data_IF_593714441070
#
_entry.id   IF_593714441070
#
_cell.length_a   1.000
_cell.length_b   1.000
_cell.length_c   1.000
_cell.angle_alpha   90.00
_cell.angle_beta   90.00
_cell.angle_gamma   90.00
#
_symmetry.space_group_name_H-M   'P 1'
#
loop_
_entity.id
_entity.type
_entity.pdbx_description
1 polymer ?
#
# COMPACT_ATOMS: atom_id res chain seq x y z
N UNK A 1 12.50 -14.15 -34.37
CA UNK A 1 13.08 -13.82 -33.55
C UNK A 1 12.02 -14.63 -32.55
N UNK A 2 12.93 -15.32 -32.05
CA UNK A 2 12.18 -15.99 -30.21
C UNK A 2 12.28 -15.41 -29.07
N UNK A 3 12.94 -14.27 -28.78
CA UNK A 3 13.50 -13.10 -27.97
C UNK A 3 13.16 -11.94 -28.59
N UNK A 4 12.56 -11.06 -27.00
CA UNK A 4 12.28 -9.84 -26.70
C UNK A 4 13.31 -9.62 -26.02
N UNK A 5 14.16 -8.68 -25.94
CA UNK A 5 15.00 -7.53 -24.65
C UNK A 5 14.30 -6.95 -23.89
N UNK A 6 14.23 -6.67 -22.81
CA UNK A 6 13.32 -5.53 -22.29
C UNK A 6 14.53 -4.84 -21.79
N UNK A 7 14.82 -3.74 -22.27
CA UNK A 7 16.29 -2.80 -21.30
C UNK A 7 15.97 -2.63 -19.90
N UNK A 8 14.38 -2.14 -19.68
CA UNK A 8 13.88 -1.54 -18.41
C UNK A 8 14.05 -2.21 -17.44
N UNK A 9 13.40 -3.84 -17.96
CA UNK A 9 13.61 -4.44 -16.67
C UNK A 9 14.85 -5.43 -16.79
N UNK A 10 15.97 -5.38 -17.68
CA UNK A 10 16.99 -6.02 -17.77
C UNK A 10 16.66 -7.52 -18.16
N UNK A 11 15.49 -7.51 -18.56
CA UNK A 11 15.07 -9.03 -19.04
C UNK A 11 15.09 -9.54 -20.11
N UNK A 12 15.17 -11.16 -20.91
CA UNK A 12 14.72 -11.45 -21.97
C UNK A 12 13.52 -12.06 -21.82
N UNK A 13 12.54 -11.73 -22.78
CA UNK A 13 11.28 -12.57 -23.26
C UNK A 13 11.43 -13.63 -24.21
N UNK A 14 10.97 -14.54 -24.08
CA UNK A 14 10.94 -16.04 -24.74
C UNK A 14 9.47 -15.81 -25.39
N UNK A 15 8.96 -15.20 -26.31
CA UNK A 15 7.45 -15.59 -26.76
C UNK A 15 7.53 -16.04 -27.60
N UNK A 16 6.91 -17.11 -27.09
CA UNK A 16 6.02 -18.69 -27.72
C UNK A 16 4.34 -17.68 -28.45
N UNK A 17 4.91 -17.54 -29.67
CA UNK A 17 2.88 -17.30 -29.69
C UNK A 17 2.34 -18.87 -30.20
N UNK A 18 3.79 -20.23 -29.86
CA UNK A 18 3.31 -21.04 -29.70
C UNK A 18 3.84 -22.15 -29.05
N UNK A 19 3.10 -23.09 -28.34
CA UNK A 19 3.81 -23.82 -26.94
C UNK A 19 5.41 -24.83 -27.84
N UNK A 20 6.60 -24.23 -28.00
CA UNK A 20 7.61 -24.91 -28.57
C UNK A 20 8.93 -25.47 -27.52
N UNK A 21 9.25 -26.29 -27.48
CA UNK A 21 10.58 -27.55 -26.22
C UNK A 21 11.35 -25.90 -26.73
N UNK A 22 12.11 -26.18 -25.38
CA UNK A 22 13.46 -25.76 -25.49
C UNK A 22 14.85 -26.55 -26.41
N UNK A 23 14.94 -26.53 -27.31
CA UNK A 23 16.07 -26.75 -28.31
C UNK A 23 16.95 -26.81 -27.83
N UNK A 24 18.84 -27.36 -27.67
CA UNK A 24 19.87 -26.84 -27.72
C UNK A 24 20.37 -26.05 -28.07
N UNK A 25 19.80 -25.33 -29.70
CA UNK A 25 19.99 -24.22 -30.66
C UNK A 25 20.02 -23.39 -29.70
N UNK A 26 18.19 -23.23 -29.14
CA UNK A 26 17.67 -22.04 -28.51
C UNK A 26 18.40 -21.92 -26.80
N UNK A 27 19.26 -22.60 -26.73
CA UNK A 27 19.32 -22.83 -25.14
C UNK A 27 21.51 -21.85 -25.26
N UNK A 28 21.61 -22.19 -26.75
CA UNK A 28 22.94 -21.83 -27.32
C UNK A 28 22.91 -20.70 -27.82
N UNK A 29 21.76 -20.07 -28.39
CA UNK A 29 21.24 -18.46 -28.82
C UNK A 29 20.96 -17.48 -27.37
N UNK A 30 20.74 -18.21 -26.48
CA UNK A 30 20.26 -17.39 -25.06
C UNK A 30 21.24 -17.00 -24.18
N UNK A 31 22.10 -18.08 -24.17
CA UNK A 31 22.80 -18.48 -23.09
C UNK A 31 24.26 -17.19 -22.97
N UNK A 32 24.71 -16.36 -23.95
CA UNK A 32 25.51 -15.36 -24.03
C UNK A 32 24.65 -13.86 -23.74
N UNK A 33 22.93 -13.99 -24.12
CA UNK A 33 22.33 -12.75 -23.93
C UNK A 33 21.69 -12.92 -22.56
N UNK A 34 22.26 -14.05 -21.57
CA UNK A 34 21.86 -13.52 -20.35
C UNK A 34 23.14 -13.47 -19.11
N UNK A 35 24.31 -13.37 -20.12
CA UNK A 35 25.04 -12.15 -19.34
C UNK A 35 24.85 -11.17 -18.84
N UNK A 36 24.06 -10.39 -19.64
CA UNK A 36 23.72 -8.95 -19.57
C UNK A 36 22.25 -9.22 -19.22
N UNK A 37 21.09 -9.48 -19.63
CA UNK A 37 19.98 -9.93 -19.36
C UNK A 37 19.86 -11.13 -18.48
N UNK A 38 19.81 -11.15 -16.99
CA UNK A 38 19.93 -12.78 -16.22
C UNK A 38 18.51 -12.92 -16.00
N UNK A 39 17.35 -12.26 -16.55
CA UNK A 39 15.80 -12.70 -16.02
C UNK A 39 15.87 -13.05 -16.71
N UNK A 40 14.64 -14.30 -16.92
CA UNK A 40 14.50 -15.42 -18.49
C UNK A 40 12.99 -15.43 -18.28
N UNK A 41 12.05 -14.65 -18.82
CA UNK A 41 10.80 -14.48 -18.79
C UNK A 41 10.40 -15.78 -19.69
N UNK A 42 9.46 -17.37 -19.45
CA UNK A 42 8.93 -17.82 -20.21
C UNK A 42 7.29 -17.58 -20.72
N UNK A 43 6.66 -17.24 -21.69
CA UNK A 43 5.93 -16.72 -22.47
C UNK A 43 4.52 -17.06 -22.21
N UNK A 44 3.39 -16.68 -22.16
CA UNK A 44 2.33 -17.01 -21.38
C UNK A 44 1.68 -18.73 -22.32
N UNK A 45 2.20 -19.23 -23.03
CA UNK A 45 1.50 -19.91 -23.68
C UNK A 45 2.57 -21.59 -23.20
N UNK A 46 3.68 -20.67 -23.02
CA UNK A 46 5.03 -21.67 -22.52
C UNK A 46 4.09 -23.08 -21.49
N UNK A 47 4.39 -24.24 -21.69
CA UNK A 47 3.53 -25.57 -20.42
C UNK A 47 4.98 -26.83 -20.96
N UNK A 48 6.15 -26.55 -21.22
CA UNK A 48 7.13 -27.65 -21.65
C UNK A 48 7.82 -27.79 -20.10
N UNK A 49 8.66 -28.58 -19.89
CA UNK A 49 9.81 -28.79 -19.21
C UNK A 49 10.79 -27.88 -19.23
N UNK A 50 11.60 -27.53 -17.81
CA UNK A 50 12.30 -26.64 -17.98
C UNK A 50 13.72 -26.80 -17.73
N UNK A 51 14.05 -28.36 -17.58
CA UNK A 51 15.19 -29.41 -17.43
C UNK A 51 16.42 -28.82 -18.01
N UNK A 52 16.38 -28.39 -19.32
CA UNK A 52 17.33 -27.52 -20.35
C UNK A 52 18.30 -26.54 -19.51
N UNK A 53 16.78 -25.60 -18.78
CA UNK A 53 17.37 -24.54 -18.38
C UNK A 53 18.34 -24.74 -17.03
N UNK A 54 17.91 -26.18 -16.48
CA UNK A 54 18.86 -26.22 -15.10
C UNK A 54 20.37 -26.15 -15.02
N UNK A 55 20.77 -26.23 -16.20
CA UNK A 55 22.52 -26.14 -16.93
C UNK A 55 23.24 -24.81 -16.89
N UNK A 56 21.96 -23.74 -17.04
CA UNK A 56 22.42 -22.86 -17.23
C UNK A 56 22.99 -21.47 -15.84
N UNK A 57 23.85 -21.58 -15.74
CA UNK A 57 24.23 -21.00 -13.97
C UNK A 57 23.74 -19.27 -14.12
N UNK A 58 23.90 -18.41 -15.66
CA UNK A 58 23.85 -17.31 -15.76
C UNK A 58 22.22 -17.27 -15.15
N UNK A 59 21.28 -17.92 -15.33
CA UNK A 59 19.99 -17.53 -15.12
C UNK A 59 19.71 -17.04 -13.56
N UNK A 60 19.25 -15.81 -13.23
CA UNK A 60 19.16 -15.35 -12.07
C UNK A 60 17.26 -15.26 -11.27
N UNK A 61 16.96 -15.00 -12.83
CA UNK A 61 15.47 -14.53 -12.22
C UNK A 61 15.03 -15.37 -13.57
N UNK A 62 13.75 -16.27 -13.11
CA UNK A 62 12.92 -16.74 -13.93
C UNK A 62 11.47 -16.79 -13.80
N UNK A 63 10.58 -16.03 -14.79
CA UNK A 63 8.98 -15.84 -14.36
C UNK A 63 8.70 -16.62 -15.40
N UNK A 64 7.59 -17.06 -15.21
CA UNK A 64 6.60 -18.34 -16.27
C UNK A 64 5.20 -17.49 -16.42
N UNK A 65 5.45 -17.58 -17.71
CA UNK A 65 3.73 -17.00 -18.35
C UNK A 65 2.59 -17.76 -17.49
N UNK A 66 1.33 -16.98 -17.79
CA UNK A 66 0.27 -17.28 -17.24
C UNK A 66 -0.36 -18.44 -17.08
N UNK A 67 -0.44 -19.64 -18.79
CA UNK A 67 -0.18 -20.83 -18.39
C UNK A 67 0.66 -22.36 -18.46
N UNK A 68 1.43 -21.57 -17.12
CA UNK A 68 1.95 -22.75 -16.94
C UNK A 68 1.69 -23.23 -15.71
N UNK A 69 1.86 -25.07 -15.99
CA UNK A 69 1.07 -25.64 -14.74
C UNK A 69 1.79 -27.25 -14.93
N UNK A 70 3.12 -27.37 -15.31
CA UNK A 70 3.92 -28.40 -15.45
C UNK A 70 4.83 -28.42 -14.15
N UNK A 71 4.41 -29.90 -13.73
CA UNK A 71 5.72 -29.96 -12.67
C UNK A 71 7.28 -29.62 -12.30
N UNK A 72 7.56 -28.94 -11.65
CA UNK A 72 9.14 -28.74 -11.87
C UNK A 72 10.12 -29.42 -11.04
N UNK A 73 10.55 -30.43 -11.36
CA UNK A 73 11.86 -31.50 -10.66
C UNK A 73 13.37 -30.72 -10.17
N UNK A 74 13.59 -29.64 -11.10
CA UNK A 74 14.81 -28.82 -10.68
C UNK A 74 14.39 -27.76 -11.37
N UNK A 75 15.33 -26.46 -10.71
CA UNK A 75 15.94 -25.31 -11.35
C UNK A 75 17.26 -24.82 -11.35
N UNK A 76 17.62 -24.17 -12.23
CA UNK A 76 18.61 -23.16 -11.92
C UNK A 76 19.81 -22.99 -11.16
N UNK A 77 20.48 -23.32 -10.64
CA UNK A 77 21.11 -23.67 -8.86
C UNK A 77 21.10 -21.94 -8.70
N UNK A 78 21.76 -20.91 -9.62
CA UNK A 78 21.88 -19.78 -9.69
C UNK A 78 21.04 -18.92 -8.88
N UNK A 79 19.29 -19.67 -9.13
CA UNK A 79 18.06 -18.34 -9.48
C UNK A 79 18.12 -17.91 -8.08
N UNK A 80 18.04 -16.72 -8.40
CA UNK A 80 17.67 -15.53 -7.06
C UNK A 80 16.11 -15.11 -6.59
N UNK A 81 15.92 -15.20 -8.52
CA UNK A 81 14.58 -14.65 -8.27
C UNK A 81 13.30 -15.69 -9.06
N UNK A 82 12.20 -15.80 -8.33
CA UNK A 82 11.01 -16.92 -9.31
C UNK A 82 9.99 -16.56 -8.91
N UNK A 83 9.18 -16.57 -10.69
CA UNK A 83 7.73 -15.76 -10.52
C UNK A 83 6.88 -16.92 -11.25
N UNK A 84 5.24 -17.39 -10.60
CA UNK A 84 5.06 -18.42 -11.47
C UNK A 84 3.60 -17.42 -11.90
N UNK A 85 3.23 -17.81 -13.31
CA UNK A 85 2.42 -17.72 -13.55
C UNK A 85 0.58 -17.54 -13.03
N UNK A 86 -0.48 -17.38 -13.44
CA UNK A 86 -1.64 -17.53 -13.18
C UNK A 86 -2.36 -19.00 -12.47
N UNK A 87 -1.98 -19.99 -13.92
CA UNK A 87 -2.06 -21.41 -13.43
C UNK A 87 -1.18 -22.22 -12.55
N UNK A 88 0.00 -21.55 -12.29
CA UNK A 88 0.33 -22.85 -11.77
C UNK A 88 0.09 -22.72 -10.20
N UNK A 89 -0.23 -24.51 -10.59
CA UNK A 89 -0.89 -25.32 -9.12
C UNK A 89 -0.04 -26.60 -8.65
N UNK A 90 1.01 -26.88 -9.04
CA UNK A 90 2.10 -28.01 -8.60
C UNK A 90 2.69 -27.48 -7.23
N UNK A 91 3.37 -29.10 -6.64
CA UNK A 91 4.27 -28.88 -5.60
C UNK A 91 5.59 -28.84 -5.82
N UNK A 92 5.94 -28.01 -5.77
CA UNK A 92 7.80 -27.74 -5.75
C UNK A 92 8.40 -28.38 -5.26
N UNK A 93 9.88 -28.63 -5.74
CA UNK A 93 10.78 -29.24 -4.78
C UNK A 93 11.83 -28.70 -5.45
N UNK A 94 13.11 -29.32 -4.63
CA UNK A 94 13.91 -28.77 -5.09
C UNK A 94 14.58 -27.41 -5.26
N UNK A 95 14.29 -26.37 -4.41
CA UNK A 95 13.98 -24.96 -4.91
C UNK A 95 15.93 -24.65 -4.64
N UNK A 96 16.50 -23.85 -5.40
CA UNK A 96 18.07 -23.61 -5.01
C UNK A 96 18.18 -22.71 -3.92
N UNK A 97 18.89 -22.73 -2.93
CA UNK A 97 19.16 -22.08 -1.60
C UNK A 97 20.06 -20.59 -2.37
N UNK A 98 20.10 -20.59 -3.26
CA UNK A 98 20.37 -18.99 -3.95
C UNK A 98 19.04 -18.29 -4.18
N UNK A 99 17.82 -18.73 -3.73
CA UNK A 99 16.58 -18.43 -4.18
C UNK A 99 16.45 -16.81 -2.99
N UNK A 100 16.24 -15.61 -3.28
CA UNK A 100 15.87 -14.66 -2.54
C UNK A 100 14.41 -14.00 -2.48
N UNK A 101 14.07 -14.21 -3.59
CA UNK A 101 12.11 -13.92 -3.70
C UNK A 101 11.54 -14.90 -4.56
N UNK A 102 10.59 -15.67 -4.06
CA UNK A 102 9.75 -16.22 -4.61
C UNK A 102 8.04 -15.41 -4.76
N UNK A 103 7.05 -15.50 -5.81
CA UNK A 103 6.00 -15.14 -5.95
C UNK A 103 5.51 -16.04 -6.73
N UNK A 104 4.29 -16.33 -6.06
CA UNK A 104 3.21 -17.52 -6.73
C UNK A 104 2.20 -16.95 -7.37
N UNK A 105 1.72 -17.63 -8.47
CA UNK A 105 0.52 -17.24 -9.55
C UNK A 105 -1.11 -17.72 -8.55
N UNK A 106 -1.99 -16.75 -9.17
CA UNK A 106 -3.25 -16.96 -8.39
C UNK A 106 -3.88 -17.97 -8.04
N UNK A 107 -3.37 -19.23 -9.07
CA UNK A 107 -4.32 -20.78 -8.83
C UNK A 107 -3.68 -21.27 -7.83
N UNK A 108 -2.22 -20.94 -7.12
CA UNK A 108 -1.31 -21.66 -6.29
C UNK A 108 -1.74 -22.34 -5.18
N UNK A 109 -2.17 -23.11 -4.79
CA UNK A 109 -2.61 -23.57 -3.45
C UNK A 109 -2.27 -24.84 -2.77
N UNK A 110 -0.86 -24.91 -2.85
CA UNK A 110 0.04 -26.11 -2.33
C UNK A 110 0.59 -25.42 -1.17
N UNK A 111 1.07 -26.51 -0.54
CA UNK A 111 2.09 -26.41 1.28
C UNK A 111 3.19 -26.00 0.40
N UNK A 112 3.92 -24.99 1.17
CA UNK A 112 5.24 -24.73 1.03
C UNK A 112 6.54 -24.51 1.89
N UNK A 113 6.13 -25.31 2.86
CA UNK A 113 6.96 -25.64 3.90
C UNK A 113 8.25 -26.03 4.27
N UNK A 114 8.39 -25.96 2.78
CA UNK A 114 9.79 -26.95 2.26
C UNK A 114 11.14 -25.40 1.52
N UNK A 115 10.07 -24.39 1.52
CA UNK A 115 11.00 -23.25 1.08
C UNK A 115 12.54 -22.80 2.14
N UNK A 116 13.45 -22.90 1.31
CA UNK A 116 15.45 -22.98 1.57
C UNK A 116 14.80 -21.57 2.90
N UNK A 117 15.92 -21.52 3.44
CA UNK A 117 15.88 -20.46 4.84
C UNK A 117 16.67 -19.33 4.16
N UNK A 118 16.99 -19.28 2.89
CA UNK A 118 17.74 -17.77 2.47
C UNK A 118 16.77 -16.99 1.41
N UNK A 119 15.47 -17.71 1.39
CA UNK A 119 13.99 -16.79 1.01
C UNK A 119 13.83 -15.36 2.05
N UNK A 120 14.30 -14.25 1.03
CA UNK A 120 13.46 -12.61 2.12
C UNK A 120 12.15 -12.36 1.53
N UNK A 121 11.72 -13.00 0.61
CA UNK A 121 10.49 -12.16 -0.15
C UNK A 121 9.66 -13.36 -0.57
N UNK A 122 7.84 -13.65 -0.20
CA UNK A 122 7.19 -14.37 -0.50
C UNK A 122 5.98 -13.71 -0.65
N UNK A 123 5.41 -13.65 -1.75
CA UNK A 123 4.58 -13.21 -2.36
C UNK A 123 3.65 -14.51 -2.56
N UNK A 124 2.26 -14.81 -2.26
CA UNK A 124 1.44 -15.56 -2.23
C UNK A 124 0.52 -15.23 -2.99
N UNK A 125 -0.25 -15.96 -4.04
CA UNK A 125 -1.25 -16.10 -4.91
C UNK A 125 -2.77 -16.18 -4.21
N UNK A 126 -3.54 -15.63 -5.06
CA UNK A 126 -4.57 -14.94 -4.33
C UNK A 126 -5.46 -16.36 -4.21
N UNK A 127 -5.42 -17.84 -4.62
CA UNK A 127 -6.25 -18.73 -4.15
C UNK A 127 -5.32 -19.38 -2.95
N UNK A 128 -4.23 -18.93 -2.31
CA UNK A 128 -3.87 -19.38 -1.64
C UNK A 128 -4.33 -19.95 0.17
N UNK A 129 -4.83 -20.82 0.14
CA UNK A 129 -5.23 -20.63 1.75
C UNK A 129 -5.14 -22.19 2.35
N UNK A 130 -3.72 -22.18 2.58
CA UNK A 130 -3.34 -23.61 3.18
C UNK A 130 -2.53 -23.23 4.29
N UNK A 131 -2.55 -24.33 5.65
CA UNK A 131 -2.08 -24.04 6.78
C UNK A 131 -0.22 -23.84 6.39
N UNK A 132 0.48 -22.98 7.11
CA UNK A 132 1.78 -22.58 7.02
C UNK A 132 2.24 -23.13 8.60
N UNK A 133 3.58 -24.28 8.19
CA UNK A 133 3.98 -24.61 9.56
C UNK A 133 5.38 -24.43 9.91
N UNK A 134 6.24 -24.19 8.50
CA UNK A 134 7.13 -23.68 8.36
C UNK A 134 7.41 -22.23 7.23
N UNK A 135 8.25 -21.18 7.89
CA UNK A 135 8.68 -19.88 6.80
C UNK A 135 10.46 -20.31 7.22
N UNK A 136 10.90 -19.64 5.91
CA UNK A 136 12.36 -19.21 6.16
C UNK A 136 12.93 -18.88 6.66
N UNK A 137 14.11 -18.66 7.28
CA UNK A 137 14.74 -18.40 8.73
C UNK A 137 14.94 -16.60 8.29
N UNK A 138 15.50 -16.09 7.18
CA UNK A 138 15.83 -14.91 6.22
C UNK A 138 14.76 -14.07 5.57
N UNK A 139 13.40 -14.31 6.13
CA UNK A 139 12.01 -13.98 5.77
C UNK A 139 12.09 -12.71 6.03
N UNK A 140 11.81 -11.69 5.35
CA UNK A 140 12.15 -10.08 5.79
C UNK A 140 10.46 -9.61 5.30
N UNK A 141 9.80 -9.88 3.90
CA UNK A 141 8.51 -9.54 3.38
C UNK A 141 7.69 -10.83 3.44
N UNK A 142 6.42 -10.96 3.58
CA UNK A 142 5.28 -11.91 3.28
C UNK A 142 4.06 -11.03 3.19
N UNK A 143 3.67 -11.50 2.07
CA UNK A 143 2.20 -10.91 1.39
C UNK A 143 1.38 -12.05 1.38
N UNK A 144 0.53 -12.55 1.35
CA UNK A 144 -0.42 -13.03 1.36
C UNK A 144 -1.45 -12.31 0.60
N UNK A 145 -2.19 -13.76 0.00
CA UNK A 145 -2.92 -13.83 -1.28
C UNK A 145 -4.52 -13.35 -0.56
N UNK A 146 -5.02 -12.73 -1.49
CA UNK A 146 -6.82 -12.67 -1.40
C UNK A 146 -7.19 -13.74 -0.57
N UNK A 147 -7.24 -15.19 -0.73
CA UNK A 147 -8.27 -15.94 -0.16
C UNK A 147 -7.60 -16.29 1.18
N UNK A 148 -6.10 -16.00 1.76
CA UNK A 148 -5.89 -16.28 3.26
C UNK A 148 -6.49 -16.08 4.07
N UNK A 149 -6.95 -17.29 4.48
CA UNK A 149 -7.44 -17.08 6.22
C UNK A 149 -7.05 -18.39 7.19
N UNK A 150 -5.87 -18.28 7.76
CA UNK A 150 -5.38 -19.53 8.45
C UNK A 150 -4.60 -18.60 9.48
N UNK A 151 -4.43 -19.24 10.76
CA UNK A 151 -3.38 -18.90 11.61
C UNK A 151 -2.10 -19.36 11.63
N UNK A 152 -1.07 -18.25 11.92
CA UNK A 152 -0.16 -18.76 11.36
C UNK A 152 0.82 -18.20 12.55
N UNK A 153 1.81 -19.39 12.90
CA UNK A 153 2.79 -19.21 14.13
C UNK A 153 3.99 -19.37 14.28
N UNK A 154 4.08 -19.42 13.04
CA UNK A 154 5.56 -19.69 12.77
C UNK A 154 6.06 -18.17 12.06
N UNK A 155 6.02 -17.59 12.05
CA UNK A 155 6.49 -16.22 11.73
C UNK A 155 8.32 -15.92 12.14
N UNK A 156 9.06 -15.77 11.36
CA UNK A 156 10.64 -15.88 12.22
C UNK A 156 11.11 -14.37 12.52
N UNK A 157 11.94 -14.42 14.08
CA UNK A 157 11.98 -13.28 14.13
C UNK A 157 12.74 -11.79 13.22
N UNK A 158 13.50 -12.44 12.39
CA UNK A 158 13.66 -11.27 11.02
C UNK A 158 12.60 -10.87 10.70
N UNK A 159 11.59 -11.22 10.48
CA UNK A 159 10.62 -10.20 9.70
C UNK A 159 10.16 -9.00 9.99
N UNK A 160 10.03 -8.42 8.83
CA UNK A 160 9.69 -7.00 8.85
C UNK A 160 8.88 -6.28 8.30
N UNK A 161 8.00 -7.13 7.87
CA UNK A 161 6.84 -6.78 6.86
C UNK A 161 5.88 -8.04 6.41
N UNK A 162 4.52 -7.75 7.02
CA UNK A 162 3.48 -8.49 6.95
C UNK A 162 2.72 -7.65 5.84
N UNK A 163 1.94 -8.47 4.80
CA UNK A 163 0.31 -7.93 4.72
C UNK A 163 -0.10 -8.98 3.81
N UNK A 164 -1.15 -8.89 4.85
CA UNK A 164 -2.47 -10.06 4.86
C UNK A 164 -3.15 -9.74 3.80
N UNK A 165 -4.27 -10.41 3.18
CA UNK A 165 -5.26 -10.53 1.86
C UNK A 165 -6.58 -10.25 2.64
N UNK A 166 -6.90 -10.10 1.66
CA UNK A 166 -8.69 -9.37 1.44
C UNK A 166 -9.51 -10.37 2.65
N UNK A 167 -9.59 -11.60 2.30
CA UNK A 167 -10.16 -12.54 3.76
C UNK A 167 -9.55 -13.24 4.60
N UNK A 168 -8.53 -12.61 5.02
CA UNK A 168 -7.81 -12.95 6.54
C UNK A 168 -8.54 -11.94 7.63
N UNK A 169 -9.29 -12.90 8.44
CA UNK A 169 -9.87 -12.46 10.05
C UNK A 169 -9.70 -13.89 10.31
N UNK A 170 -8.73 -14.39 10.70
CA UNK A 170 -7.88 -15.35 11.95
C UNK A 170 -7.03 -14.47 12.47
N UNK A 171 -7.51 -15.51 14.21
CA UNK A 171 -6.80 -15.01 15.18
C UNK A 171 -5.29 -14.92 15.07
N UNK A 172 -4.50 -13.73 15.52
CA UNK A 172 -3.36 -13.66 15.51
C UNK A 172 -2.42 -13.61 16.96
N UNK A 173 -1.81 -14.78 17.21
CA UNK A 173 -1.03 -14.76 18.67
C UNK A 173 -0.07 -14.39 18.82
N UNK A 174 0.88 -14.18 17.88
CA UNK A 174 1.97 -14.05 18.05
C UNK A 174 2.93 -12.94 16.80
N UNK A 175 3.17 -12.01 16.71
CA UNK A 175 3.97 -11.55 15.82
C UNK A 175 5.47 -11.34 16.75
N UNK A 176 6.50 -11.19 15.61
CA UNK A 176 7.87 -10.60 15.75
C UNK A 176 7.88 -9.66 16.36
N UNK A 177 9.07 -9.30 17.32
CA UNK A 177 8.90 -7.77 17.88
C UNK A 177 9.56 -7.01 16.26
N UNK A 178 10.19 -7.39 15.80
CA UNK A 178 11.01 -7.21 14.51
C UNK A 178 10.51 -6.12 13.53
N UNK A 179 8.76 -6.83 13.37
CA UNK A 179 7.99 -6.08 12.77
C UNK A 179 7.99 -4.49 12.77
N UNK A 180 8.33 -4.15 11.26
CA UNK A 180 8.34 -2.62 11.32
C UNK A 180 6.67 -2.00 10.57
N UNK A 181 6.31 -2.97 9.52
CA UNK A 181 4.86 -2.60 8.53
C UNK A 181 3.98 -4.09 8.79
N UNK A 182 2.95 -3.04 8.98
CA UNK A 182 1.56 -4.39 9.63
C UNK A 182 0.48 -3.76 8.30
N UNK A 183 0.11 -4.98 7.57
CA UNK A 183 -0.92 -4.31 7.05
C UNK A 183 -2.13 -5.21 6.89
N UNK A 184 -3.50 -5.27 6.86
CA UNK A 184 -4.51 -5.97 6.83
C UNK A 184 -5.43 -5.18 5.61
N UNK A 185 -6.05 -6.32 5.04
CA UNK A 185 -7.01 -5.53 4.01
C UNK A 185 -8.46 -6.00 4.74
N UNK A 186 -8.86 -6.28 3.52
CA UNK A 186 -10.58 -5.95 4.04
C UNK A 186 -11.46 -6.62 5.13
N UNK A 187 -10.96 -7.68 5.40
CA UNK A 187 -11.97 -8.52 6.33
C UNK A 187 -11.52 -8.50 7.89
N UNK A 188 -10.34 -7.99 8.13
CA UNK A 188 -10.06 -8.27 9.29
C UNK A 188 -10.34 -7.33 10.06
N UNK A 189 -11.30 -8.04 11.54
CA UNK A 189 -11.58 -7.52 12.50
C UNK A 189 -12.01 -8.50 13.80
N UNK A 190 -10.74 -8.40 13.78
CA UNK A 190 -10.66 -9.04 15.82
C UNK A 190 -9.65 -8.38 16.27
N UNK A 191 -9.18 -8.26 17.38
CA UNK A 191 -8.82 -7.80 18.64
C UNK A 191 -7.39 -8.01 18.13
N UNK A 192 -6.25 -7.30 18.85
CA UNK A 192 -4.72 -7.58 18.47
C UNK A 192 -4.22 -7.58 20.04
N UNK A 193 -3.99 -8.36 21.02
CA UNK A 193 -3.50 -8.71 22.12
C UNK A 193 -2.32 -7.92 22.60
N UNK A 194 -1.21 -8.05 21.13
CA UNK A 194 -0.45 -7.57 21.62
C UNK A 194 0.31 -7.06 20.36
N UNK A 195 1.26 -6.35 19.98
CA UNK A 195 1.50 -5.25 18.77
C UNK A 195 3.34 -5.23 19.15
N UNK A 196 3.62 -5.73 17.79
CA UNK A 196 5.40 -5.76 17.58
C UNK A 196 5.83 -4.42 18.33
N UNK A 197 6.80 -4.29 18.85
CA UNK A 197 7.75 -3.04 19.64
C UNK A 197 7.97 -2.58 18.72
N UNK A 198 8.96 -2.98 17.76
CA UNK A 198 9.07 -1.94 16.61
C UNK A 198 8.35 -1.64 16.06
N UNK A 199 6.95 -1.93 15.75
CA UNK A 199 6.18 -1.74 14.44
C UNK A 199 6.00 0.10 14.70
N UNK A 200 6.36 0.71 13.44
CA UNK A 200 6.17 2.16 12.61
C UNK A 200 4.56 1.68 12.36
N UNK A 201 4.13 1.22 11.20
CA UNK A 201 3.05 1.57 10.38
C UNK A 201 2.19 0.36 10.25
N UNK A 202 1.06 0.85 10.67
CA UNK A 202 -0.19 0.42 11.10
C UNK A 202 -1.29 0.40 9.88
N UNK A 203 -1.61 -0.82 9.23
CA UNK A 203 -3.24 -0.09 7.91
C UNK A 203 -3.81 -1.10 8.15
N UNK A 204 -5.19 -0.87 8.65
CA UNK A 204 -6.45 -1.51 8.65
C UNK A 204 -7.41 -1.38 7.03
N UNK A 205 -7.98 -2.37 6.84
CA UNK A 205 -8.62 -2.45 6.07
C UNK A 205 -10.61 -2.26 6.56
N UNK A 206 -11.19 -2.49 5.59
CA UNK A 206 -12.59 -2.05 5.59
C UNK A 206 -13.33 -2.49 6.78
N UNK A 207 -13.33 -3.91 6.87
CA UNK A 207 -14.41 -4.47 8.62
C UNK A 207 -13.57 -3.50 9.64
N UNK A 208 -12.62 -3.87 9.80
CA UNK A 208 -12.31 -3.10 10.82
C UNK A 208 -12.52 -2.15 12.28
N UNK A 209 -12.60 -2.84 13.39
CA UNK A 209 -13.82 -1.50 14.01
C UNK A 209 -13.54 -2.22 15.47
N UNK A 210 -12.39 -2.46 16.25
CA UNK A 210 -11.72 -2.88 16.72
C UNK A 210 -11.43 -1.80 17.62
N UNK A 211 -11.17 -2.11 19.33
CA UNK A 211 -9.97 -1.28 20.27
C UNK A 211 -8.71 -0.99 19.86
N UNK A 212 -8.11 -0.24 19.73
CA UNK A 212 -6.60 0.37 19.51
C UNK A 212 -5.78 -0.19 21.06
N UNK A 213 -6.11 -0.68 22.18
CA UNK A 213 -5.44 -0.76 23.06
C UNK A 213 -4.48 -1.43 23.26
N UNK A 214 -3.37 -0.15 23.92
CA UNK A 214 -1.75 -0.98 23.97
C UNK A 214 -0.78 -0.54 22.47
N UNK A 215 -1.01 0.32 21.58
CA UNK A 215 -0.29 0.84 20.41
C UNK A 215 1.16 0.51 21.16
N UNK A 216 2.33 0.42 20.23
CA UNK A 216 3.57 0.81 20.30
C UNK A 216 3.66 2.13 19.61
N UNK A 217 5.03 2.89 20.18
CA UNK A 217 5.26 3.70 19.24
C UNK A 217 5.35 3.61 17.86
N UNK A 218 4.45 4.09 17.35
CA UNK A 218 4.17 4.02 15.47
C UNK A 218 4.38 5.72 15.20
N UNK A 219 4.69 5.45 13.71
CA UNK A 219 4.81 7.03 13.34
C UNK A 219 3.43 7.01 12.06
N UNK A 220 2.63 6.04 11.86
CA UNK A 220 1.89 5.45 11.08
C UNK A 220 0.69 5.17 11.15
N UNK A 221 -0.39 5.41 11.24
CA UNK A 221 -1.33 4.67 10.95
C UNK A 221 -3.16 5.28 10.19
N UNK A 222 -3.36 3.83 9.54
CA UNK A 222 -3.89 4.52 8.09
C UNK A 222 -5.05 3.23 8.22
N UNK A 223 -6.13 4.04 8.20
CA UNK A 223 -7.76 3.34 7.91
C UNK A 223 -8.02 3.59 6.64
N UNK A 224 -8.65 1.93 5.94
CA UNK A 224 -9.02 2.80 5.24
C UNK A 224 -10.50 3.37 4.71
N UNK A 225 -10.32 4.29 3.64
CA UNK A 225 -11.10 5.22 3.50
C UNK A 225 -12.67 5.40 3.88
N UNK A 226 -13.16 3.78 3.24
CA UNK A 226 -14.37 3.43 3.65
C UNK A 226 -14.81 2.57 4.61
N UNK A 227 -13.99 2.58 5.74
CA UNK A 227 -13.70 1.77 6.39
C UNK A 227 -14.94 1.86 7.87
N UNK A 228 -15.28 0.61 8.39
CA UNK A 228 -16.18 0.68 9.48
C UNK A 228 -16.09 1.61 10.82
N UNK A 229 -14.32 1.92 10.72
CA UNK A 229 -13.96 2.24 12.53
C UNK A 229 -14.23 3.60 12.70
N UNK A 230 -15.12 3.39 14.21
CA UNK A 230 -15.79 4.26 14.84
C UNK A 230 -15.54 4.36 16.23
N UNK A 231 -14.55 3.84 16.95
CA UNK A 231 -14.00 3.62 18.43
C UNK A 231 -13.14 5.01 18.59
N UNK A 232 -13.20 5.01 20.05
CA UNK A 232 -12.35 5.98 20.45
C UNK A 232 -10.77 5.91 20.48
N UNK A 233 -10.36 6.92 19.97
CA UNK A 233 -8.56 7.14 19.63
C UNK A 233 -8.02 8.08 20.87
N UNK A 234 -8.46 7.97 22.12
CA UNK A 234 -7.73 8.96 23.09
C UNK A 234 -6.50 8.19 23.34
N UNK A 235 -6.31 7.15 23.39
CA UNK A 235 -5.01 6.47 23.54
C UNK A 235 -3.74 6.24 22.82
N UNK A 236 -4.32 6.97 21.38
CA UNK A 236 -2.62 7.10 20.57
C UNK A 236 -1.48 7.20 21.15
N UNK A 237 -0.86 6.78 20.76
CA UNK A 237 1.06 7.06 20.92
C UNK A 237 1.59 8.51 20.50
N UNK A 238 2.25 9.07 21.38
CA UNK A 238 2.81 10.38 21.55
C UNK A 238 3.95 10.64 20.14
N UNK A 239 4.31 9.65 19.40
CA UNK A 239 5.10 9.53 18.41
C UNK A 239 4.49 9.35 16.94
N UNK A 240 3.18 8.99 17.15
CA UNK A 240 2.32 9.22 15.65
C UNK A 240 2.51 10.25 14.89
N UNK A 241 2.84 10.52 13.76
CA UNK A 241 3.00 11.63 12.62
C UNK A 241 1.82 11.66 11.91
N UNK A 242 1.28 10.64 11.27
CA UNK A 242 0.56 10.26 10.21
C UNK A 242 -0.40 9.76 10.65
N UNK A 243 -1.87 9.96 10.76
CA UNK A 243 -3.25 9.55 10.90
C UNK A 243 -4.01 9.78 9.67
N UNK A 244 -4.62 8.74 9.46
CA UNK A 244 -5.72 8.46 8.00
C UNK A 244 -7.22 7.94 8.80
N UNK A 245 -8.24 8.70 9.43
CA UNK A 245 -9.12 8.63 9.53
C UNK A 245 -9.99 7.24 8.72
N UNK A 246 -11.33 6.54 9.30
CA UNK A 246 -11.57 5.67 8.38
C UNK A 246 -13.08 6.59 8.17
N UNK A 247 -14.07 6.65 6.66
CA UNK A 247 -15.15 7.12 6.41
C UNK A 247 -15.80 7.35 7.19
N UNK A 248 -16.56 5.91 7.94
CA UNK A 248 -17.52 6.18 9.24
C UNK A 248 -17.25 7.48 10.32
N UNK A 249 -15.78 7.26 10.53
CA UNK A 249 -15.23 7.98 11.89
C UNK A 249 -16.19 9.26 12.00
N UNK A 250 -16.41 9.21 12.96
CA UNK A 250 -17.33 10.59 13.68
C UNK A 250 -17.21 10.82 15.52
N UNK A 251 -16.01 10.15 15.66
CA UNK A 251 -16.44 10.75 17.47
C UNK A 251 -14.72 11.82 17.68
N UNK A 252 -14.99 12.85 18.51
CA UNK A 252 -14.51 13.85 19.00
C UNK A 252 -12.67 13.26 18.89
N UNK A 253 -11.57 14.62 18.44
CA UNK A 253 -10.35 14.55 18.35
C UNK A 253 -9.94 15.18 19.64
N UNK A 254 -10.67 15.33 20.34
CA UNK A 254 -9.97 16.38 21.51
C UNK A 254 -8.16 15.89 21.82
N UNK A 255 -8.17 14.67 21.92
CA UNK A 255 -6.51 14.39 22.52
C UNK A 255 -5.90 13.77 21.44
N UNK A 256 -5.50 13.85 20.32
CA UNK A 256 -4.64 13.66 19.09
C UNK A 256 -3.02 14.01 19.88
N UNK A 257 -2.07 13.31 19.02
CA UNK A 257 -1.00 13.72 19.65
C UNK A 257 0.00 14.22 19.07
N UNK A 258 0.56 14.82 19.98
CA UNK A 258 0.93 16.41 19.87
C UNK A 258 2.53 16.49 18.74
N UNK A 259 2.51 15.33 18.31
CA UNK A 259 3.67 15.06 17.06
C UNK A 259 3.17 15.20 15.97
N UNK A 260 1.58 15.20 15.64
CA UNK A 260 1.21 14.36 14.44
C UNK A 260 1.14 15.73 13.57
N UNK A 261 2.07 15.53 12.55
CA UNK A 261 2.16 16.51 11.12
C UNK A 261 0.88 16.23 10.02
N UNK A 262 0.71 15.52 9.95
CA UNK A 262 -0.65 14.73 8.53
C UNK A 262 -1.86 13.75 9.28
N UNK A 263 -3.09 14.73 8.95
CA UNK A 263 -4.67 13.99 9.24
C UNK A 263 -5.24 14.33 8.29
N UNK A 264 -5.73 13.27 8.04
CA UNK A 264 -6.78 12.93 7.10
C UNK A 264 -8.03 11.80 7.43
N UNK A 265 -9.35 13.31 7.60
CA UNK A 265 -10.44 13.09 8.25
C UNK A 265 -11.30 12.34 7.01
N UNK A 266 -12.27 11.69 7.43
CA UNK A 266 -13.20 10.59 6.97
C UNK A 266 -14.47 11.27 6.50
N UNK A 267 -15.41 10.40 5.15
CA UNK A 267 -16.06 11.16 4.55
C UNK A 267 -17.06 11.45 5.86
N UNK A 268 -17.61 10.75 6.69
CA UNK A 268 -18.98 11.21 8.01
C UNK A 268 -18.46 11.93 9.35
N UNK A 269 -17.41 12.79 8.84
CA UNK A 269 -16.63 13.42 10.14
C UNK A 269 -17.56 14.57 10.21
N UNK A 270 -18.08 14.89 11.06
CA UNK A 270 -18.64 16.29 11.72
C UNK A 270 -18.40 16.57 12.89
N UNK A 271 -17.40 16.34 13.62
CA UNK A 271 -17.60 16.95 14.99
C UNK A 271 -16.41 18.42 15.00
N UNK A 272 -16.62 19.43 15.87
CA UNK A 272 -15.87 20.16 15.59
C UNK A 272 -14.20 19.82 15.86
N UNK A 273 -13.05 20.95 15.25
CA UNK A 273 -11.54 20.70 14.66
C UNK A 273 -11.03 21.56 16.28
N UNK A 274 -11.70 22.38 16.99
CA UNK A 274 -11.01 23.13 17.87
C UNK A 274 -9.41 22.99 18.65
N UNK A 275 -9.43 21.45 18.63
CA UNK A 275 -8.24 20.97 19.45
C UNK A 275 -7.52 20.30 18.66
N UNK A 276 -7.09 20.90 17.21
CA UNK A 276 -5.74 20.16 17.03
C UNK A 276 -4.48 20.47 17.55
N UNK A 277 -3.96 19.57 17.37
CA UNK A 277 -2.07 19.82 17.62
C UNK A 277 -1.33 20.67 17.10
N UNK A 278 -0.51 21.77 17.42
CA UNK A 278 -0.23 22.99 16.60
C UNK A 278 1.28 22.07 15.69
N UNK A 279 1.34 21.08 16.31
CA UNK A 279 2.16 20.35 15.01
C UNK A 279 1.99 20.08 14.07
N UNK A 280 0.53 20.21 13.55
CA UNK A 280 -0.37 19.43 12.40
C UNK A 280 0.04 20.53 10.96
N UNK A 281 0.88 19.69 10.00
CA UNK A 281 1.42 20.59 9.08
C UNK A 281 0.44 20.56 7.76
N UNK A 282 -0.74 19.24 7.56
CA UNK A 282 -1.21 18.87 6.80
C UNK A 282 -2.87 18.32 7.09
N UNK A 283 -3.96 18.74 6.71
CA UNK A 283 -5.35 18.36 7.30
C UNK A 283 -5.89 18.10 6.10
N UNK A 284 -6.76 16.96 5.68
CA UNK A 284 -7.51 16.71 4.76
C UNK A 284 -8.61 16.66 4.95
N UNK A 285 -9.91 17.23 5.28
CA UNK A 285 -11.18 16.83 5.51
C UNK A 285 -12.12 16.10 4.51
N UNK A 286 -13.07 15.28 5.00
CA UNK A 286 -13.84 14.69 4.03
C UNK A 286 -15.20 15.23 3.68
N UNK A 287 -15.90 14.74 2.96
CA UNK A 287 -17.75 15.06 2.40
C UNK A 287 -18.29 15.66 3.50
N UNK A 288 -18.72 15.27 4.38
CA UNK A 288 -19.46 15.61 5.19
C UNK A 288 -19.80 16.60 6.31
N UNK A 289 -18.13 16.93 6.25
CA UNK A 289 -18.03 18.22 7.39
C UNK A 289 -18.48 19.48 6.97
N UNK A 290 -19.64 19.84 8.04
CA UNK A 290 -19.91 21.21 8.36
C UNK A 290 -20.32 21.99 9.28
N UNK A 291 -18.51 22.38 9.93
CA UNK A 291 -18.39 23.19 11.13
C UNK A 291 -17.08 23.73 10.74
N UNK A 292 -17.31 25.09 11.65
CA UNK A 292 -16.37 26.40 11.24
C UNK A 292 -14.89 25.85 11.26
N UNK A 293 -14.26 26.86 10.93
CA UNK A 293 -12.46 26.30 10.66
C UNK A 293 -11.73 27.69 11.71
N UNK A 294 -12.25 28.45 12.52
CA UNK A 294 -12.03 29.10 12.78
C UNK A 294 -10.67 29.09 13.90
N UNK A 295 -10.37 28.19 14.56
CA UNK A 295 -9.73 27.74 14.95
C UNK A 295 -8.62 26.31 14.86
N UNK A 296 -8.19 26.67 13.66
CA UNK A 296 -6.91 25.57 13.19
C UNK A 296 -5.72 26.13 13.82
N UNK A 297 -4.82 25.09 13.93
CA UNK A 297 -3.39 24.80 13.73
C UNK A 297 -2.49 25.97 13.32
N UNK A 298 -1.84 27.49 14.42
CA UNK A 298 -0.85 28.37 13.09
C UNK A 298 0.28 27.45 12.37
N UNK A 299 0.48 26.10 12.34
CA UNK A 299 1.63 25.80 11.33
C UNK A 299 1.12 25.56 9.93
N UNK A 300 -0.40 24.97 10.33
CA UNK A 300 -0.88 24.55 9.12
C UNK A 300 -0.39 25.04 7.52
N UNK A 301 0.03 24.11 6.61
CA UNK A 301 0.42 24.28 5.81
C UNK A 301 -0.31 23.85 4.13
N UNK A 302 -1.08 23.01 4.35
CA UNK A 302 -2.24 22.27 3.54
C UNK A 302 -3.81 22.10 4.02
N UNK A 303 -4.49 22.29 3.63
CA UNK A 303 -6.03 22.38 3.81
C UNK A 303 -6.29 22.56 2.42
N UNK A 304 -6.97 20.86 2.58
CA UNK A 304 -8.02 20.43 1.38
C UNK A 304 -9.53 20.00 2.04
N UNK A 305 -10.77 20.79 1.61
CA UNK A 305 -12.03 20.64 1.97
C UNK A 305 -12.63 20.28 1.07
N UNK A 306 -13.22 18.95 1.74
CA UNK A 306 -14.43 18.46 0.73
C UNK A 306 -15.60 18.81 0.46
N UNK A 307 -16.88 18.34 -0.20
CA UNK A 307 -17.62 18.91 -0.75
C UNK A 307 -18.88 19.73 0.34
N UNK A 308 -19.02 19.41 1.56
CA UNK A 308 -20.31 19.83 1.50
C UNK A 308 -19.99 21.19 2.65
N UNK A 309 -19.04 21.61 3.23
CA UNK A 309 -18.26 23.04 3.84
C UNK A 309 -18.74 23.64 3.24
N UNK A 310 -19.51 25.12 4.15
CA UNK A 310 -19.91 26.45 3.22
C UNK A 310 -20.03 27.54 4.11
N UNK A 311 -18.72 27.48 5.20
CA UNK A 311 -18.85 28.68 6.56
C UNK A 311 -17.54 29.40 5.54
N UNK A 312 -17.79 30.16 6.53
CA UNK A 312 -16.57 31.41 6.34
C UNK A 312 -14.69 31.36 6.50
N UNK A 313 -14.32 31.04 5.54
CA UNK A 313 -12.51 30.99 5.77
C UNK A 313 -11.93 32.36 5.81
N UNK A 314 -12.32 33.09 6.17
CA UNK A 314 -11.43 34.45 6.59
C UNK A 314 -10.57 34.01 8.15
N UNK A 315 -11.02 33.35 8.60
CA UNK A 315 -9.90 33.30 9.76
C UNK A 315 -9.23 32.39 9.92
N UNK A 316 -8.95 32.01 8.65
CA UNK A 316 -7.73 30.55 8.72
C UNK A 316 -6.41 31.18 8.50
N UNK A 317 -5.93 30.26 9.01
CA UNK A 317 -4.48 30.72 9.63
C UNK A 317 -3.23 31.45 8.19
N UNK A 318 -2.31 32.25 8.44
CA UNK A 318 -1.70 32.84 7.54
C UNK A 318 -0.24 31.90 6.95
N UNK A 319 -0.31 30.72 7.73
CA UNK A 319 1.14 29.43 7.41
C UNK A 319 -0.11 29.00 6.31
N UNK A 320 -0.85 29.34 6.01
CA UNK A 320 -1.64 27.90 4.28
C UNK A 320 -0.78 28.32 3.53
N UNK A 321 -0.48 27.43 2.74
CA UNK A 321 0.50 27.40 1.41
C UNK A 321 -0.02 27.04 0.03
N UNK A 322 -1.07 26.03 0.50
CA UNK A 322 -2.32 24.91 -0.46
C UNK A 322 -3.83 24.94 0.14
N UNK A 323 -4.41 25.31 -0.29
CA UNK A 323 -6.19 25.95 -0.45
C UNK A 323 -6.67 25.42 -0.86
N UNK A 324 -7.69 24.01 -0.86
CA UNK A 324 -8.59 23.50 -1.61
C UNK A 324 -9.97 23.63 -0.97
N UNK A 325 -11.00 24.11 -1.51
CA UNK A 325 -12.28 25.22 -0.96
C UNK A 325 -13.49 24.00 -1.86
N UNK A 326 -14.34 23.37 -1.51
CA UNK A 326 -15.07 22.43 -1.24
C UNK A 326 -16.04 22.44 -2.35
N UNK A 327 -16.75 21.79 -3.02
CA UNK A 327 -17.60 21.82 -4.61
C UNK A 327 -18.81 22.73 -4.26
N UNK A 328 -18.97 22.62 -3.15
CA UNK A 328 -20.30 23.39 -2.73
C UNK A 328 -19.59 24.90 -2.16
N UNK A 329 -18.86 25.65 -2.04
CA UNK A 329 -18.69 26.38 -1.40
C UNK A 329 -19.38 27.88 -1.96
N UNK A 330 -19.81 28.17 -1.04
CA UNK A 330 -20.59 29.93 -1.73
C UNK A 330 -20.52 31.33 -1.08
N UNK A 331 -19.39 30.85 0.15
CA UNK A 331 -18.99 31.72 1.02
C UNK A 331 -18.50 33.07 0.20
N UNK A 332 -18.88 34.66 0.78
CA UNK A 332 -17.66 35.44 -0.02
C UNK A 332 -16.47 35.46 0.67
N UNK A 333 -15.19 35.52 0.09
CA UNK A 333 -13.81 35.48 0.49
C UNK A 333 -13.28 37.07 0.52
N UNK A 334 -13.39 37.02 1.97
CA UNK A 334 -12.75 38.41 2.36
C UNK A 334 -11.60 38.82 2.68
N UNK A 335 -10.79 37.69 3.02
CA UNK A 335 -9.39 37.23 3.31
C UNK A 335 -9.02 36.02 3.08
N UNK A 336 -7.77 36.37 2.46
CA UNK A 336 -7.07 35.07 2.17
C UNK A 336 -5.52 35.17 2.83
N UNK A 337 -5.00 33.55 3.61
CA UNK A 337 -3.94 33.45 4.47
C UNK A 337 -2.40 34.12 3.42
N UNK A 338 -1.85 35.14 4.11
CA UNK A 338 -0.84 35.47 3.90
C UNK A 338 0.54 34.86 2.78
N UNK A 339 0.59 33.58 3.42
CA UNK A 339 1.45 32.68 2.59
C UNK A 339 1.22 31.64 1.59
N UNK A 340 -0.23 32.00 0.76
CA UNK A 340 -1.12 31.37 -0.21
C UNK A 340 -0.59 31.08 -1.51
N UNK A 341 0.13 29.93 -1.50
CA UNK A 341 0.83 29.91 -3.10
C UNK A 341 0.01 29.23 -4.22
N UNK A 342 -0.94 28.66 -3.27
CA UNK A 342 -2.15 28.30 -4.62
C UNK A 342 -3.42 28.09 -3.83
N UNK A 343 -4.20 27.92 -4.57
CA UNK A 343 -5.83 28.09 -4.46
C UNK A 343 -6.22 27.03 -4.88
N UNK A 344 -7.50 26.03 -5.20
CA UNK A 344 -8.07 25.57 -6.03
C UNK A 344 -9.15 25.44 -5.66
N UNK A 345 -10.42 26.03 -6.10
CA UNK A 345 -11.84 26.28 -6.81
C UNK A 345 -12.91 25.90 -7.41
N UNK A 346 -13.26 25.43 -7.33
CA UNK A 346 -14.40 24.98 -8.40
C UNK A 346 -15.79 25.97 -9.59
N UNK A 347 -15.24 25.70 -10.45
CA UNK A 347 -16.17 26.34 -11.30
C UNK A 347 -17.81 27.08 -11.09
N UNK A 348 -18.09 26.11 -10.40
CA UNK A 348 -19.40 26.67 -9.94
C UNK A 348 -19.58 27.78 -9.01
N UNK A 349 -18.68 28.02 -8.47
CA UNK A 349 -18.46 29.21 -7.12
C UNK A 349 -19.00 30.65 -8.31
N UNK A 350 -20.48 30.73 -7.46
CA UNK A 350 -21.17 31.72 -7.86
C UNK A 350 -20.43 33.28 -7.80
N UNK A 351 -18.98 33.53 -6.91
CA UNK A 351 -19.10 35.11 -6.55
C UNK A 351 -17.47 34.61 -7.09
N UNK A 352 -17.13 34.03 -7.88
CA UNK A 352 -15.47 33.38 -8.67
C UNK A 352 -15.19 34.95 -9.52
N UNK A 353 -16.19 35.51 -10.26
CA UNK A 353 -15.46 36.71 -10.82
C UNK A 353 -15.47 37.90 -9.85
N UNK A 354 -16.67 38.46 -9.37
CA UNK A 354 -16.71 39.42 -8.15
C UNK A 354 -14.74 38.79 -7.16
N UNK A 355 -15.16 37.76 -6.57
CA UNK A 355 -13.41 37.00 -5.84
C UNK A 355 -12.45 38.10 -7.04
N UNK A 356 -12.23 36.90 -8.31
CA UNK A 356 -11.14 37.56 -9.12
C UNK A 356 -10.84 39.37 -8.96
N UNK A 357 -11.70 39.75 -9.02
CA UNK A 357 -11.62 41.09 -9.13
C UNK A 357 -11.19 41.72 -8.23
N UNK A 358 -11.29 41.48 -6.60
CA UNK A 358 -11.59 41.69 -5.65
C UNK A 358 -10.03 41.44 -5.03
N UNK A 359 -9.58 40.04 -5.18
CA UNK A 359 -8.10 39.81 -4.87
C UNK A 359 -7.00 40.23 -6.07
N UNK A 360 -7.13 40.57 -7.03
CA UNK A 360 -6.42 40.92 -8.14
C UNK A 360 -4.99 41.42 -8.11
N UNK A 361 -4.74 41.70 -7.37
CA UNK A 361 -3.27 42.22 -6.93
C UNK A 361 -2.62 41.06 -6.35
N UNK A 362 -3.02 40.43 -5.31
CA UNK A 362 -3.00 38.94 -4.34
C UNK A 362 -2.99 37.92 -5.45
N UNK A 363 -3.56 37.37 -5.99
CA UNK A 363 -3.65 36.70 -7.25
C UNK A 363 -2.47 36.88 -8.29
N UNK A 364 -2.09 37.92 -8.59
CA UNK A 364 -0.53 37.41 -9.45
C UNK A 364 -0.02 36.98 -9.34
N UNK A 365 0.30 36.62 -7.33
CA UNK A 365 1.36 35.24 -6.74
C UNK A 365 1.14 34.12 -6.30
N UNK A 366 -0.37 34.20 -6.72
CA UNK A 366 -1.18 32.77 -6.22
C UNK A 366 -1.29 32.08 -7.79
N UNK A 367 -0.93 30.77 -7.48
CA UNK A 367 -1.55 29.64 -8.81
C UNK A 367 -3.20 29.54 -8.79
N UNK A 368 -3.66 30.21 -9.23
CA UNK A 368 -5.43 29.80 -9.57
C UNK A 368 -6.03 28.72 -10.56
N UNK A 369 -6.52 27.63 -9.76
CA UNK A 369 -6.76 26.32 -10.55
C UNK A 369 -8.28 26.33 -10.10
N UNK A 370 -9.22 26.58 -10.88
CA UNK A 370 -10.47 26.92 -11.37
C UNK A 370 -10.68 25.43 -11.82
N UNK A 371 -11.16 24.27 -10.68
CA UNK A 371 -11.41 23.53 -11.25
C UNK A 371 -12.83 23.00 -12.37
N UNK A 372 -13.09 22.45 -12.97
CA UNK A 372 -14.12 22.06 -13.74
C UNK A 372 -14.88 20.70 -13.13
N UNK A 373 -16.20 20.66 -13.63
CA UNK A 373 -17.18 19.36 -12.99
C UNK A 373 -16.40 18.27 -13.34
N UNK A 374 -15.98 17.52 -12.56
CA UNK A 374 -15.81 15.87 -12.66
C UNK A 374 -17.15 14.71 -13.34
#
# INVERSE_FOLDING_TARGET
>A
MNFIICNETKSIIYNTLYNRELTDELIEELNPKLEIYPTLHLGNRFSNDIEKLCKIDKIKGLIFGQSFNVPISNFPYNLEYLEFGYKFNKKIKNIPKSLKKIVFGTSHNKVIDNLPDGIETIILGSNFNRYIHKLPKNLKYIKFGFSFNKIVNCFPDGLLKIKFGYHYNSPIFRLPDSIEHLVFDYNFNLPIDKYPKNLKKLIFGFHFNQYLDNLPQIEELIFNPYSCFNNSLDNLPQSLQNLQLSGLFNLPLDNLPQKLKKLRIGHHFNQPLDFLPNSLEELEIGINFDKGLDNLPPNLKYLSIDTDFNHSIDNLPDSIEFLRLSYYFEKPIKKLPNNLIRLEIYSRYSLLEEFKESFKDKLQNIILDVCSEV
#
